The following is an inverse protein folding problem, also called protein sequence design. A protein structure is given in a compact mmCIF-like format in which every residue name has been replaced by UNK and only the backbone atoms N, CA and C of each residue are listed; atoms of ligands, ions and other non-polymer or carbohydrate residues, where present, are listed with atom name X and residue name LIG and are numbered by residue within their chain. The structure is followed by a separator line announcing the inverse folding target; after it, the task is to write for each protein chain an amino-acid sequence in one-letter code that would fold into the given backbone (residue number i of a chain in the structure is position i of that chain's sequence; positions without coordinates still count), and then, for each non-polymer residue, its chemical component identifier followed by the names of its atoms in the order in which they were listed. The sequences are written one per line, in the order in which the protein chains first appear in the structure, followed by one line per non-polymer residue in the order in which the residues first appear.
data_IF_908816891416
#
_entry.id   IF_908816891416
#
_cell.length_a   1.000
_cell.length_b   1.000
_cell.length_c   1.000
_cell.angle_alpha   90.00
_cell.angle_beta   90.00
_cell.angle_gamma   90.00
#
_symmetry.space_group_name_H-M   'P 1'
#
loop_
_entity.id
_entity.type
_entity.pdbx_description
1 polymer ?
#
# COMPACT_ATOMS: atom_id res chain seq x y z
N UNK A 1 6.96 4.27 8.17
CA UNK A 1 7.45 4.77 8.85
C UNK A 1 8.18 5.94 8.59
N UNK A 2 9.26 4.89 8.55
CA UNK A 2 10.91 5.14 7.92
C UNK A 2 10.79 6.32 6.76
N UNK A 3 10.09 6.58 5.65
CA UNK A 3 10.04 6.94 4.53
C UNK A 3 8.93 8.73 4.79
N UNK A 4 8.13 8.32 5.95
CA UNK A 4 7.61 9.62 6.33
C UNK A 4 8.53 10.65 6.86
N UNK A 5 9.43 10.02 7.96
CA UNK A 5 10.74 10.67 8.50
C UNK A 5 11.55 11.10 7.16
N UNK A 6 12.20 10.54 6.93
CA UNK A 6 12.88 10.34 6.12
C UNK A 6 12.77 11.70 4.65
N UNK A 7 11.24 11.78 4.45
CA UNK A 7 10.68 12.62 3.85
C UNK A 7 10.47 14.31 4.48
N UNK A 8 10.43 14.40 5.69
CA UNK A 8 9.81 15.32 6.38
C UNK A 8 11.47 15.85 6.33
N UNK A 9 12.30 15.32 6.76
CA UNK A 9 13.61 15.84 7.35
C UNK A 9 14.84 15.33 6.40
N UNK A 10 16.01 16.14 6.02
CA UNK A 10 17.09 15.64 5.54
C UNK A 10 18.12 14.83 6.25
N UNK A 11 17.52 13.36 6.66
CA UNK A 11 18.49 12.73 7.62
C UNK A 11 19.16 11.60 6.66
N UNK A 12 18.49 11.36 5.70
CA UNK A 12 19.71 10.60 4.79
C UNK A 12 20.58 11.07 3.82
N UNK A 13 20.10 12.45 3.50
CA UNK A 13 21.07 13.82 2.76
C UNK A 13 22.39 14.03 4.05
N UNK A 14 21.99 14.29 4.63
CA UNK A 14 22.49 15.14 6.58
C UNK A 14 23.66 13.36 6.44
N UNK A 15 23.30 12.53 6.65
CA UNK A 15 23.61 11.37 6.52
C UNK A 15 24.84 10.82 5.36
N UNK A 16 24.96 10.82 3.91
CA UNK A 16 25.25 11.06 3.23
C UNK A 16 26.86 12.39 3.00
N UNK A 17 26.18 12.98 3.40
CA UNK A 17 27.13 14.56 3.73
C UNK A 17 27.61 14.14 4.27
N UNK A 18 27.54 13.67 5.53
CA UNK A 18 28.92 13.24 6.65
C UNK A 18 29.30 12.65 6.40
N UNK A 19 29.46 11.19 5.60
CA UNK A 19 29.84 10.53 5.26
C UNK A 19 31.26 10.26 4.00
N UNK A 20 30.68 11.53 3.29
CA UNK A 20 31.41 12.26 1.69
C UNK A 20 32.07 13.26 2.66
N UNK A 21 32.63 13.65 3.55
CA UNK A 21 33.68 14.44 4.10
C UNK A 21 34.72 13.88 4.25
N UNK A 22 35.70 14.36 3.35
CA UNK A 22 37.56 13.98 3.39
C UNK A 22 38.34 14.52 4.48
N UNK A 23 37.97 15.47 5.20
CA UNK A 23 38.38 16.58 6.32
C UNK A 23 39.09 15.97 7.27
N UNK A 24 40.60 15.78 7.24
CA UNK A 24 41.36 15.28 8.23
C UNK A 24 41.63 16.35 9.56
N UNK A 25 41.32 17.35 9.04
CA UNK A 25 41.08 18.54 10.48
C UNK A 25 40.31 18.79 10.62
N UNK A 26 40.52 18.41 12.37
CA UNK A 26 39.43 18.49 13.30
C UNK A 26 38.99 19.97 13.81
N UNK A 27 39.33 20.74 13.56
CA UNK A 27 39.26 22.37 13.38
C UNK A 27 38.25 23.21 12.30
N UNK A 28 38.56 22.50 10.71
CA UNK A 28 37.73 22.66 9.85
C UNK A 28 36.59 21.94 9.88
N UNK A 29 36.67 20.63 10.49
CA UNK A 29 35.90 19.89 10.33
C UNK A 29 34.06 20.36 11.13
N UNK A 30 34.40 21.05 12.14
CA UNK A 30 33.35 21.76 12.53
C UNK A 30 32.42 22.78 11.89
N UNK A 31 33.35 24.06 11.31
CA UNK A 31 32.54 24.39 10.38
C UNK A 31 32.20 23.82 8.79
N UNK A 32 32.39 22.74 8.55
CA UNK A 32 31.83 22.71 7.14
C UNK A 32 30.36 21.70 7.86
N UNK A 33 30.55 21.18 9.41
CA UNK A 33 29.57 20.58 9.43
C UNK A 33 28.53 21.44 9.67
N UNK A 34 28.42 22.80 10.36
CA UNK A 34 27.55 23.42 10.55
C UNK A 34 27.24 24.55 9.43
N UNK A 35 27.86 24.72 8.41
CA UNK A 35 27.62 25.07 6.93
C UNK A 35 26.97 24.02 6.61
N UNK A 36 27.20 22.94 6.21
CA UNK A 36 26.20 22.07 5.34
C UNK A 36 25.28 21.86 6.10
N UNK A 37 24.86 21.75 7.41
CA UNK A 37 23.49 21.22 8.43
C UNK A 37 21.95 22.38 7.07
N UNK A 38 22.50 23.22 6.63
CA UNK A 38 21.01 24.55 6.31
C UNK A 38 20.59 23.68 5.63
N UNK A 39 21.52 22.48 4.44
CA UNK A 39 21.22 22.32 3.71
C UNK A 39 19.94 20.88 3.48
N UNK A 40 19.83 20.53 5.31
CA UNK A 40 19.49 19.27 5.65
C UNK A 40 17.94 20.36 6.38
N UNK A 41 17.37 21.25 6.45
CA UNK A 41 16.46 21.55 7.40
C UNK A 41 15.13 21.25 6.62
N UNK A 42 14.38 20.60 7.73
CA UNK A 42 13.28 19.81 7.20
C UNK A 42 11.97 20.80 7.71
N UNK A 43 10.59 19.90 8.18
CA UNK A 43 9.58 20.20 8.71
C UNK A 43 9.25 19.47 10.14
N UNK A 44 8.50 19.51 10.77
CA UNK A 44 7.90 18.37 11.95
C UNK A 44 6.95 17.82 10.91
N UNK A 45 6.56 16.45 11.63
CA UNK A 45 5.66 15.98 10.91
C UNK A 45 4.00 16.19 12.35
N UNK A 46 4.09 16.70 13.26
CA UNK A 46 2.98 17.01 14.19
C UNK A 46 2.17 17.87 13.39
N UNK A 47 1.12 18.22 13.29
CA UNK A 47 0.23 19.28 12.71
C UNK A 47 -0.10 18.94 11.38
N UNK A 48 1.42 18.38 10.65
CA UNK A 48 0.73 18.30 8.87
C UNK A 48 -0.41 17.60 8.80
N UNK A 49 -0.28 17.50 7.42
CA UNK A 49 -1.48 16.08 7.39
C UNK A 49 -1.12 15.24 6.27
N UNK A 50 -1.61 14.00 6.58
CA UNK A 50 -1.00 12.46 5.76
C UNK A 50 -2.56 12.08 5.12
N UNK A 51 -1.82 12.07 4.23
CA UNK A 51 -3.31 11.45 2.65
C UNK A 51 -2.80 9.91 2.64
N UNK A 52 -3.55 9.11 2.64
CA UNK A 52 -3.41 7.51 2.70
C UNK A 52 -4.40 7.53 1.78
N UNK A 53 -3.86 6.97 0.86
CA UNK A 53 -4.50 6.68 -0.64
C UNK A 53 -4.47 4.90 -0.63
N UNK A 54 -6.10 4.20 -0.22
CA UNK A 54 -6.07 2.76 -0.50
C UNK A 54 -5.61 2.26 1.58
N UNK A 55 -6.92 2.28 1.74
CA UNK A 55 -7.03 1.94 3.39
C UNK A 55 -7.11 0.35 3.79
N UNK A 56 -6.63 -0.08 2.99
CA UNK A 56 -6.14 -1.77 3.31
C UNK A 56 -5.46 -2.07 4.63
N UNK A 57 -5.18 -3.18 4.51
CA UNK A 57 -4.26 -3.91 5.44
C UNK A 57 -3.23 -2.99 6.01
N UNK A 58 -1.91 -2.25 5.08
CA UNK A 58 -1.22 -1.43 5.35
C UNK A 58 -1.40 0.12 5.65
N UNK A 59 -2.50 0.39 4.54
CA UNK A 59 -2.97 1.64 4.74
C UNK A 59 -3.29 2.36 6.00
N UNK A 60 -4.66 1.29 6.85
CA UNK A 60 -5.11 1.91 7.95
C UNK A 60 -3.88 1.60 9.05
N UNK A 61 -2.49 0.70 8.95
CA UNK A 61 -1.63 1.16 9.77
C UNK A 61 -0.86 1.98 10.19
N UNK A 62 -0.73 2.95 8.56
CA UNK A 62 -0.22 4.00 8.37
C UNK A 62 -0.77 5.26 8.69
N UNK A 63 -1.99 4.78 8.37
CA UNK A 63 -2.86 6.25 9.13
C UNK A 63 -2.86 5.97 10.81
N UNK A 64 -3.02 4.50 11.28
CA UNK A 64 -2.93 5.41 12.60
C UNK A 64 -1.42 5.48 13.23
N UNK A 65 -0.76 5.05 12.18
CA UNK A 65 0.66 5.95 12.78
C UNK A 65 0.91 7.30 12.73
N UNK A 66 0.05 7.61 11.62
CA UNK A 66 -0.27 9.27 11.38
C UNK A 66 -0.77 10.11 12.67
N UNK A 67 -1.86 9.31 13.22
CA UNK A 67 -2.79 9.81 14.25
C UNK A 67 -1.94 9.87 15.17
N UNK A 68 -0.73 8.74 15.77
CA UNK A 68 -0.11 8.86 16.23
C UNK A 68 1.19 9.62 17.09
N UNK A 69 1.60 9.99 15.90
CA UNK A 69 2.67 10.81 15.35
C UNK A 69 2.09 12.56 15.47
N UNK A 70 0.63 12.71 15.81
CA UNK A 70 -0.01 14.24 15.72
C UNK A 70 -0.32 14.19 14.78
N UNK A 71 0.11 14.18 13.30
CA UNK A 71 -0.46 14.29 12.25
C UNK A 71 -2.00 14.43 12.22
N UNK A 72 -2.49 15.21 10.96
CA UNK A 72 -3.96 15.45 10.59
C UNK A 72 -4.01 14.60 9.21
N UNK A 73 -4.72 13.01 9.78
CA UNK A 73 -5.25 12.23 8.64
C UNK A 73 -5.96 12.57 7.99
N UNK A 74 -6.06 12.16 6.94
CA UNK A 74 -7.28 12.00 5.74
C UNK A 74 -7.05 10.85 4.70
N UNK A 75 -8.43 9.94 4.31
CA UNK A 75 -7.88 8.67 3.89
C UNK A 75 -9.11 8.66 2.94
N UNK A 76 -8.27 7.95 1.76
CA UNK A 76 -9.30 7.86 0.39
C UNK A 76 -9.19 6.22 0.07
N UNK A 77 -10.30 5.42 0.19
CA UNK A 77 -10.56 4.22 -0.62
C UNK A 77 -11.69 3.99 -0.92
N UNK A 78 -12.17 4.04 -2.44
CA UNK A 78 -13.41 3.79 -3.15
C UNK A 78 -13.56 1.87 -2.30
N UNK A 79 -13.28 1.31 -2.50
CA UNK A 79 -13.13 -0.32 -2.47
C UNK A 79 -13.46 -0.59 -0.61
N UNK A 80 -13.10 0.29 0.24
CA UNK A 80 -13.31 -0.11 1.93
C UNK A 80 -14.96 -0.86 1.93
N UNK A 81 -14.57 -1.86 2.51
CA UNK A 81 -15.27 -3.04 2.84
C UNK A 81 -15.68 -2.02 4.32
N UNK A 82 -17.21 -2.53 5.16
CA UNK A 82 -17.40 -2.00 6.48
C UNK A 82 -16.26 -2.81 7.29
N UNK A 83 -15.91 -3.83 7.46
CA UNK A 83 -15.53 -4.02 8.85
C UNK A 83 -14.03 -3.59 8.07
N UNK A 84 -13.20 -3.23 7.25
CA UNK A 84 -11.86 -2.57 7.32
C UNK A 84 -12.40 -1.06 7.65
N UNK A 85 -13.24 -0.35 7.49
CA UNK A 85 -13.42 0.82 7.90
C UNK A 85 -13.58 0.60 9.74
N UNK A 86 -14.19 -0.06 10.70
CA UNK A 86 -14.39 -0.22 11.91
C UNK A 86 -13.66 -0.34 12.40
N UNK A 87 -12.02 -0.72 12.00
CA UNK A 87 -10.60 -1.17 12.17
C UNK A 87 -9.99 0.52 12.26
N UNK A 88 -10.79 1.35 11.78
CA UNK A 88 -9.54 2.75 11.56
C UNK A 88 -9.70 3.49 12.38
N UNK A 89 -9.00 4.53 12.80
CA UNK A 89 -9.02 5.23 14.15
C UNK A 89 -10.03 6.42 13.98
N UNK A 90 -10.52 6.86 14.65
CA UNK A 90 -11.82 7.69 14.94
C UNK A 90 -11.28 9.03 14.32
N UNK A 91 -9.96 9.33 14.12
CA UNK A 91 -9.27 10.88 13.55
C UNK A 91 -8.99 10.93 12.67
N UNK A 92 -9.16 9.71 12.04
CA UNK A 92 -9.07 9.94 10.09
C UNK A 92 -10.51 10.26 9.47
N UNK A 93 -10.14 11.39 8.75
CA UNK A 93 -10.96 11.89 7.73
C UNK A 93 -10.99 11.08 6.57
N UNK A 94 -12.81 11.05 6.09
CA UNK A 94 -12.87 10.16 4.49
C UNK A 94 -12.90 11.38 3.65
N UNK A 95 -12.15 11.03 2.38
CA UNK A 95 -12.17 12.16 1.22
C UNK A 95 -13.18 11.32 0.12
N UNK A 96 -13.96 11.98 -0.13
CA UNK A 96 -14.44 11.46 -1.52
C UNK A 96 -13.80 11.36 -2.63
N UNK A 97 -12.83 12.11 -2.97
CA UNK A 97 -12.18 11.79 -4.28
C UNK A 97 -10.50 12.11 -3.74
N UNK A 98 -9.68 11.57 -4.80
CA UNK A 98 -8.55 11.51 -4.63
C UNK A 98 -7.70 12.80 -5.04
N UNK A 99 -8.43 13.68 -5.59
CA UNK A 99 -8.05 14.97 -6.05
C UNK A 99 -8.41 15.62 -4.68
N UNK A 100 -9.03 15.72 -3.72
CA UNK A 100 -9.27 16.40 -2.69
C UNK A 100 -8.23 15.96 -1.41
N UNK A 101 -7.90 14.65 -1.30
CA UNK A 101 -6.27 14.07 -0.84
C UNK A 101 -5.22 14.25 -1.11
N UNK A 102 -5.16 14.87 -2.71
CA UNK A 102 -3.98 15.67 -3.23
C UNK A 102 -3.97 16.91 -2.83
N UNK A 103 -4.70 17.73 -3.21
CA UNK A 103 -5.19 19.48 -2.84
C UNK A 103 -5.07 19.72 -1.37
N UNK A 104 -5.27 18.79 -0.15
CA UNK A 104 -5.09 18.71 1.42
C UNK A 104 -3.92 18.63 2.24
N UNK A 105 -2.95 17.47 1.39
CA UNK A 105 -2.00 16.86 2.01
C UNK A 105 -0.55 17.34 2.13
N UNK A 106 -0.38 17.10 2.97
CA UNK A 106 1.57 17.77 3.68
C UNK A 106 2.33 16.64 2.30
N UNK A 107 1.51 15.34 3.17
CA UNK A 107 2.43 13.99 2.77
C UNK A 107 0.93 12.66 2.01
N UNK A 108 1.97 12.37 0.86
CA UNK A 108 1.02 10.89 0.74
C UNK A 108 1.74 9.76 0.80
N UNK A 109 0.91 8.72 1.57
CA UNK A 109 1.30 7.20 1.00
C UNK A 109 0.14 6.69 1.06
N UNK A 110 0.96 6.02 -0.66
CA UNK A 110 0.46 5.56 -1.68
C UNK A 110 -0.13 3.46 -1.05
N UNK A 111 -1.19 2.81 -1.43
CA UNK A 111 -1.34 1.66 -0.62
C UNK A 111 -2.17 1.03 -1.36
N UNK A 112 -2.54 1.32 -2.63
CA UNK A 112 -3.89 0.53 -3.42
C UNK A 112 -2.74 -0.19 -4.42
N UNK A 113 -3.52 -1.66 -4.83
CA UNK A 113 -2.88 -2.65 -5.98
C UNK A 113 -2.24 -2.27 -7.09
N UNK A 114 -1.55 -2.74 -7.73
CA UNK A 114 -1.72 -2.61 -9.00
C UNK A 114 -2.79 -3.28 -10.33
N UNK A 115 -3.10 -2.52 -10.77
CA UNK A 115 -4.56 -3.13 -11.48
C UNK A 115 -4.81 -2.32 -12.61
N UNK A 116 -5.85 -2.77 -13.16
CA UNK A 116 -6.24 -1.19 -14.26
C UNK A 116 -6.62 -0.31 -14.23
N UNK A 117 -7.57 -0.50 -13.11
CA UNK A 117 -8.04 1.17 -12.52
C UNK A 117 -6.85 2.14 -11.55
N UNK A 118 -5.63 1.19 -11.09
CA UNK A 118 -4.64 2.49 -10.47
C UNK A 118 -3.66 2.58 -11.29
N UNK A 119 -3.16 1.72 -12.43
CA UNK A 119 -2.04 1.87 -13.32
C UNK A 119 -2.06 3.37 -14.00
N UNK A 120 -1.04 4.06 -13.52
CA UNK A 120 -0.74 5.28 -13.86
C UNK A 120 -1.80 6.34 -13.24
N UNK A 121 -2.54 5.95 -11.88
CA UNK A 121 -2.95 6.40 -11.14
C UNK A 121 -2.60 7.84 -11.01
N UNK A 122 -1.45 7.96 -10.55
CA UNK A 122 -0.61 9.28 -10.24
C UNK A 122 0.10 9.76 -11.42
N UNK A 123 -0.20 10.79 -11.80
CA UNK A 123 0.08 11.22 -13.44
C UNK A 123 0.10 12.89 -13.46
N UNK A 124 0.51 13.93 -14.15
CA UNK A 124 0.44 15.26 -14.53
C UNK A 124 -0.80 15.69 -14.20
N UNK A 125 -1.94 14.55 -14.78
CA UNK A 125 -3.53 15.39 -14.52
C UNK A 125 -4.40 15.45 -13.27
N UNK A 126 -3.81 14.96 -11.92
CA UNK A 126 -3.83 14.50 -10.86
C UNK A 126 -2.53 15.28 -9.99
N UNK A 127 -1.60 15.49 -10.47
CA UNK A 127 -0.25 16.08 -9.77
C UNK A 127 -0.45 17.64 -9.64
N UNK A 128 -1.12 17.92 -11.28
CA UNK A 128 -1.35 19.63 -11.28
C UNK A 128 -2.09 20.45 -10.17
N UNK A 129 -3.15 19.40 -9.24
CA UNK A 129 -3.93 20.19 -8.98
C UNK A 129 -3.31 19.71 -7.52
N UNK A 130 -2.81 19.18 -7.00
CA UNK A 130 -1.78 18.79 -5.93
C UNK A 130 -1.04 20.18 -5.15
N UNK A 131 -1.58 19.89 -3.57
CA UNK A 131 -0.76 20.94 -2.60
C UNK A 131 0.63 21.13 -2.79
N UNK A 132 1.05 22.80 -3.33
CA UNK A 132 2.45 23.06 -3.76
C UNK A 132 3.49 22.42 -2.72
N UNK A 133 4.45 21.54 -2.83
CA UNK A 133 5.76 21.08 -1.69
C UNK A 133 4.55 19.60 -1.37
N UNK A 134 4.38 19.20 -1.30
CA UNK A 134 3.70 17.83 -0.90
C UNK A 134 4.67 17.12 -1.61
N UNK A 135 4.66 15.70 -0.21
CA UNK A 135 5.40 14.62 -0.64
C UNK A 135 5.33 13.84 -0.71
N UNK A 136 5.57 12.50 -1.54
CA UNK A 136 4.67 11.85 -2.46
C UNK A 136 5.81 10.68 -1.53
N UNK A 137 5.25 9.34 -1.23
CA UNK A 137 5.74 7.86 -0.42
C UNK A 137 4.62 6.72 -1.61
N UNK A 138 5.76 6.13 -2.37
CA UNK A 138 5.26 5.24 -3.10
C UNK A 138 5.62 3.45 -2.91
N UNK A 139 5.75 2.84 -1.86
CA UNK A 139 5.73 1.74 -1.46
C UNK A 139 4.84 0.08 -1.78
N UNK A 140 4.25 1.01 -2.86
CA UNK A 140 2.62 0.12 -3.42
C UNK A 140 3.22 -0.85 -4.49
N UNK A 141 3.94 0.19 -5.19
CA UNK A 141 3.49 -0.57 -6.67
C UNK A 141 4.26 0.26 -7.96
N UNK A 142 5.12 -0.22 -8.77
CA UNK A 142 5.65 1.00 -9.49
C UNK A 142 4.68 1.36 -10.34
N UNK A 143 3.76 0.73 -11.25
CA UNK A 143 2.97 0.48 -12.26
C UNK A 143 1.74 1.97 -12.06
N UNK A 144 1.90 2.24 -10.56
CA UNK A 144 0.60 3.39 -9.97
C UNK A 144 1.26 4.59 -10.82
N UNK A 145 2.60 4.89 -10.65
CA UNK A 145 2.84 6.30 -10.58
C UNK A 145 3.99 6.13 -12.56
N UNK A 146 3.73 7.62 -12.79
CA UNK A 146 3.86 7.50 -13.79
C UNK A 146 5.29 8.64 -14.11
N UNK A 147 6.51 8.09 -13.63
CA UNK A 147 7.79 8.72 -13.23
C UNK A 147 8.28 9.52 -14.29
N UNK A 148 7.87 9.97 -15.59
CA UNK A 148 8.11 11.41 -15.78
C UNK A 148 7.02 12.40 -15.35
N UNK A 149 6.21 12.06 -14.86
CA UNK A 149 5.22 13.39 -14.36
C UNK A 149 5.74 13.62 -12.98
N UNK A 150 6.26 12.52 -12.01
CA UNK A 150 6.86 12.60 -11.13
C UNK A 150 8.13 13.94 -10.85
N UNK A 151 8.71 13.36 -12.04
CA UNK A 151 9.70 14.52 -12.39
C UNK A 151 9.76 16.01 -12.78
N UNK A 152 8.76 15.85 -13.07
CA UNK A 152 8.25 17.54 -13.80
C UNK A 152 7.03 18.25 -12.74
N UNK A 153 6.80 17.34 -11.59
CA UNK A 153 6.09 18.07 -10.85
C UNK A 153 7.30 18.23 -9.65
N UNK A 154 8.77 17.72 -9.71
CA UNK A 154 9.73 18.13 -8.36
C UNK A 154 10.11 19.37 -9.38
N UNK A 155 10.50 19.29 -10.83
CA UNK A 155 10.70 20.19 -11.27
C UNK A 155 10.11 21.78 -11.36
N UNK A 156 8.77 21.72 -11.48
CA UNK A 156 7.79 22.77 -10.90
C UNK A 156 7.72 22.91 -9.37
N UNK A 157 8.17 22.38 -8.76
CA UNK A 157 8.00 22.45 -6.95
C UNK A 157 6.60 22.36 -6.51
N UNK A 158 5.88 21.56 -8.03
CA UNK A 158 4.62 20.89 -6.93
C UNK A 158 4.65 19.93 -5.95
N UNK A 159 5.46 18.95 -6.29
CA UNK A 159 6.55 17.90 -5.34
C UNK A 159 7.38 18.75 -4.73
N UNK A 160 7.75 17.89 -3.26
CA UNK A 160 9.52 18.47 -2.63
C UNK A 160 9.85 17.26 -2.60
N UNK A 161 9.51 16.49 -2.59
CA UNK A 161 10.61 15.28 -2.63
C UNK A 161 9.21 13.67 -2.81
N UNK A 162 10.02 13.20 -3.71
CA UNK A 162 9.40 11.77 -3.72
C UNK A 162 10.26 10.38 -3.14
N UNK A 163 9.60 9.30 -2.31
CA UNK A 163 10.13 8.09 -1.81
C UNK A 163 9.86 7.27 -2.72
N UNK A 164 10.41 6.22 -3.25
CA UNK A 164 10.01 5.00 -3.60
C UNK A 164 10.87 3.63 -2.91
N UNK A 165 10.02 2.51 -3.04
CA UNK A 165 10.71 1.25 -3.35
C UNK A 165 10.98 0.83 -4.98
N UNK A 166 10.81 1.38 -5.70
CA UNK A 166 10.66 1.08 -7.25
C UNK A 166 11.51 2.09 -7.55
N UNK A 167 12.67 1.52 -8.73
CA UNK A 167 13.86 2.48 -9.34
C UNK A 167 13.52 1.87 -11.16
N UNK A 168 13.51 3.28 -11.21
CA UNK A 168 13.77 3.36 -13.10
C UNK A 168 14.91 4.22 -13.40
N UNK A 169 15.26 4.11 -14.63
CA UNK A 169 16.57 5.04 -15.04
C UNK A 169 16.60 6.71 -15.02
N UNK A 170 15.68 7.23 -15.28
CA UNK A 170 14.70 8.42 -14.87
C UNK A 170 14.90 9.08 -13.36
N UNK A 171 14.41 8.18 -12.26
CA UNK A 171 14.64 8.33 -11.35
C UNK A 171 15.83 8.32 -10.73
N UNK A 172 16.54 7.37 -10.86
CA UNK A 172 17.95 6.98 -10.53
C UNK A 172 18.95 8.36 -11.05
N UNK A 173 18.41 8.37 -12.43
CA UNK A 173 19.53 10.12 -12.88
C UNK A 173 18.68 11.15 -11.71
N UNK A 174 17.88 11.32 -11.60
CA UNK A 174 17.40 12.23 -10.69
C UNK A 174 17.71 12.11 -9.53
N UNK A 175 18.53 11.25 -8.37
CA UNK A 175 18.48 10.79 -7.58
C UNK A 175 20.09 11.44 -7.38
N UNK A 176 20.92 10.94 -8.65
CA UNK A 176 22.28 11.34 -8.33
C UNK A 176 22.29 13.06 -8.41
N UNK A 177 21.62 13.77 -9.25
CA UNK A 177 21.84 15.10 -9.44
C UNK A 177 20.64 16.17 -8.23
N UNK A 178 19.72 15.23 -7.38
CA UNK A 178 19.14 16.13 -6.73
C UNK A 178 18.61 15.50 -5.27
N UNK A 179 18.38 16.19 -4.45
CA UNK A 179 18.11 15.38 -3.06
C UNK A 179 16.73 15.40 -2.66
N UNK A 180 16.10 15.58 -3.57
CA UNK A 180 14.70 15.43 -4.00
C UNK A 180 13.62 14.05 -3.91
N UNK A 181 14.67 13.37 -4.34
CA UNK A 181 14.57 11.46 -4.83
C UNK A 181 14.56 10.35 -3.84
N UNK A 182 14.39 9.76 -3.37
CA UNK A 182 15.28 8.91 -2.74
C UNK A 182 14.26 7.31 -3.22
N UNK A 183 15.05 6.44 -3.30
CA UNK A 183 14.66 5.27 -4.04
C UNK A 183 15.30 4.30 -3.12
N UNK A 184 15.03 3.32 -2.84
CA UNK A 184 15.08 1.78 -1.62
C UNK A 184 15.11 0.34 -2.56
N UNK A 185 15.72 -0.41 -2.24
CA UNK A 185 15.64 -1.79 -2.96
C UNK A 185 14.57 -2.18 -2.48
N UNK A 186 13.24 -2.35 -2.32
CA UNK A 186 12.19 -2.62 -2.24
C UNK A 186 12.37 -3.49 -1.29
N UNK A 187 12.73 -2.69 -0.04
CA UNK A 187 12.64 -3.78 1.20
C UNK A 187 11.72 -3.35 1.89
N UNK A 188 10.60 -2.42 1.51
CA UNK A 188 9.32 -2.46 2.27
C UNK A 188 9.13 -3.37 3.57
N UNK A 189 8.59 -4.91 3.38
CA UNK A 189 8.74 -5.82 4.14
C UNK A 189 10.05 -6.78 4.42
N UNK A 190 11.47 -6.45 4.13
CA UNK A 190 12.16 -7.26 4.15
C UNK A 190 12.59 -7.50 5.47
N UNK A 191 11.96 -8.00 6.67
CA UNK A 191 12.52 -8.10 7.70
C UNK A 191 12.38 -9.74 8.03
N UNK A 192 13.56 -10.16 9.23
CA UNK A 192 13.16 -11.58 9.09
C UNK A 192 12.14 -12.25 9.95
N UNK A 193 11.52 -11.34 10.77
CA UNK A 193 9.92 -11.49 11.31
C UNK A 193 8.82 -11.06 10.25
N UNK A 194 8.72 -10.58 9.38
CA UNK A 194 7.76 -10.62 8.34
C UNK A 194 7.85 -11.82 7.52
N UNK A 195 9.14 -12.48 6.74
CA UNK A 195 9.05 -13.77 6.58
C UNK A 195 8.70 -14.87 7.23
N UNK A 196 9.37 -14.96 8.68
CA UNK A 196 8.39 -15.91 8.98
C UNK A 196 7.38 -15.60 9.55
N UNK A 197 6.73 -14.68 9.66
CA UNK A 197 5.32 -14.68 9.49
C UNK A 197 4.00 -15.03 8.07
N UNK A 198 5.25 -14.42 7.46
CA UNK A 198 4.55 -15.07 5.74
C UNK A 198 4.47 -16.26 5.88
N UNK A 199 5.68 -17.14 5.94
CA UNK A 199 5.65 -18.26 6.06
C UNK A 199 4.49 -19.38 6.57
N UNK A 200 4.66 -19.01 8.03
CA UNK A 200 3.56 -18.90 8.84
C UNK A 200 2.12 -19.38 8.18
N UNK A 201 1.60 -17.91 8.12
CA UNK A 201 0.59 -17.78 7.43
C UNK A 201 -0.03 -18.22 6.14
N UNK A 202 1.00 -18.48 5.38
CA UNK A 202 1.06 -19.69 4.20
C UNK A 202 0.54 -20.84 4.52
N UNK A 203 0.99 -20.79 5.27
CA UNK A 203 1.40 -22.59 5.77
C UNK A 203 -0.33 -22.58 6.43
N UNK A 204 -0.90 -22.00 7.53
CA UNK A 204 -2.44 -21.89 8.08
C UNK A 204 -3.44 -21.85 7.27
N UNK A 205 -3.29 -20.55 6.27
CA UNK A 205 -4.21 -20.56 5.01
C UNK A 205 -4.05 -22.05 3.59
N UNK A 206 -3.15 -22.51 3.61
CA UNK A 206 -3.23 -23.83 3.02
C UNK A 206 -3.55 -25.07 3.96
N UNK A 207 -3.42 -25.20 5.33
CA UNK A 207 -3.80 -26.13 5.88
C UNK A 207 -5.30 -25.93 6.23
N UNK A 208 -5.78 -24.56 6.35
CA UNK A 208 -7.52 -24.38 6.37
C UNK A 208 -7.74 -24.93 5.15
N UNK A 209 -7.34 -24.14 4.01
CA UNK A 209 -8.19 -25.12 2.38
C UNK A 209 -7.93 -26.46 2.47
N UNK A 210 -6.97 -26.96 2.61
CA UNK A 210 -6.76 -28.68 2.46
C UNK A 210 -8.03 -29.51 3.20
N UNK A 211 -8.34 -28.56 4.59
CA UNK A 211 -8.85 -29.61 5.48
C UNK A 211 -10.50 -28.88 5.56
N UNK A 212 -10.45 -27.75 5.40
CA UNK A 212 -12.08 -26.83 5.54
C UNK A 212 -12.25 -26.36 4.42
N UNK A 213 -11.52 -26.55 3.23
CA UNK A 213 -11.85 -25.66 1.84
C UNK A 213 -12.26 -24.37 1.85
N UNK A 214 -11.89 -23.55 2.83
CA UNK A 214 -11.91 -22.27 3.03
C UNK A 214 -10.85 -21.12 2.42
N UNK A 215 -11.01 -20.30 1.54
CA UNK A 215 -9.98 -19.34 0.73
C UNK A 215 -9.96 -17.87 1.54
N UNK A 216 -9.15 -17.93 2.06
CA UNK A 216 -8.60 -16.39 2.92
C UNK A 216 -7.56 -15.88 2.11
N UNK A 217 -7.19 -14.56 1.69
CA UNK A 217 -6.39 -13.58 0.97
C UNK A 217 -6.10 -13.79 -0.19
N UNK A 218 -6.92 -15.00 -1.22
CA UNK A 218 -6.39 -15.33 -2.35
C UNK A 218 -6.60 -13.84 -3.63
N UNK A 219 -5.55 -14.01 -4.34
CA UNK A 219 -5.59 -13.13 -5.23
C UNK A 219 -6.74 -13.15 -6.68
N UNK A 220 -7.17 -14.25 -6.92
CA UNK A 220 -7.45 -14.86 -7.66
C UNK A 220 -8.98 -15.41 -7.71
N UNK A 221 -9.31 -16.21 -6.70
CA UNK A 221 -10.39 -16.46 -5.82
C UNK A 221 -10.85 -15.70 -5.18
N UNK A 222 -12.40 -15.95 -5.12
CA UNK A 222 -13.43 -15.20 -3.99
C UNK A 222 -13.05 -15.87 -2.60
N UNK A 223 -12.78 -14.60 -1.63
CA UNK A 223 -12.52 -15.12 -0.27
C UNK A 223 -14.12 -15.55 -0.11
N UNK A 224 -13.55 -16.65 0.94
CA UNK A 224 -15.12 -17.52 1.92
C UNK A 224 -14.69 -18.55 2.58
N UNK A 225 -15.18 -17.83 3.88
CA UNK A 225 -14.81 -18.67 4.78
C UNK A 225 -16.20 -18.97 5.51
N UNK A 226 -16.11 -20.49 5.86
CA UNK A 226 -17.83 -20.66 6.58
C UNK A 226 -16.98 -22.17 7.61
N UNK A 227 -17.88 -22.19 8.47
CA UNK A 227 -17.49 -22.99 9.63
C UNK A 227 -17.99 -23.86 9.07
N UNK A 228 -17.81 -25.32 9.56
CA UNK A 228 -17.63 -27.08 8.91
C UNK A 228 -18.89 -27.53 9.72
N UNK A 229 -20.48 -27.16 9.14
CA UNK A 229 -21.43 -28.54 10.12
C UNK A 229 -21.36 -29.18 9.96
N UNK A 230 -20.72 -30.17 8.80
CA UNK A 230 -20.89 -31.36 8.66
C UNK A 230 -19.63 -32.33 8.72
N UNK A 231 -19.63 -33.67 8.56
CA UNK A 231 -18.54 -34.05 8.31
C UNK A 231 -18.12 -34.48 7.11
N UNK A 232 -18.83 -34.09 6.25
CA UNK A 232 -18.64 -34.16 4.53
C UNK A 232 -18.69 -32.75 3.91
N UNK A 233 -17.90 -32.58 3.43
CA UNK A 233 -17.68 -31.31 2.56
C UNK A 233 -17.29 -31.50 1.34
N UNK A 234 -18.47 -30.35 0.37
CA UNK A 234 -17.76 -31.06 -1.21
C UNK A 234 -17.19 -29.38 -1.41
N UNK A 235 -15.99 -28.94 -1.93
CA UNK A 235 -15.50 -27.67 -2.73
C UNK A 235 -15.16 -27.84 -3.86
N UNK A 236 -15.65 -26.94 -4.97
CA UNK A 236 -16.01 -27.16 -6.87
C UNK A 236 -15.38 -26.24 -6.59
N UNK A 237 -14.17 -25.59 -7.40
CA UNK A 237 -14.00 -24.41 -8.64
C UNK A 237 -14.84 -24.60 -9.72
N UNK A 238 -15.59 -23.59 -10.55
CA UNK A 238 -16.09 -23.80 -11.61
C UNK A 238 -15.75 -22.25 -12.76
N UNK A 239 -15.93 -22.36 -13.43
CA UNK A 239 -16.05 -21.26 -14.71
C UNK A 239 -17.71 -20.33 -14.38
N UNK A 240 -17.80 -18.97 -14.14
CA UNK A 240 -18.35 -18.13 -13.97
C UNK A 240 -19.56 -17.98 -14.70
N UNK A 241 -20.41 -19.05 -14.91
CA UNK A 241 -21.61 -18.68 -16.03
C UNK A 241 -22.55 -19.15 -15.25
N UNK A 242 -24.29 -18.66 -15.79
CA UNK A 242 -25.49 -18.94 -15.97
C UNK A 242 -25.68 -20.14 -15.60
N UNK A 243 -26.57 -21.18 -14.33
CA UNK A 243 -27.17 -22.32 -14.90
C UNK A 243 -25.98 -23.14 -14.13
N UNK A 244 -24.92 -22.94 -13.76
CA UNK A 244 -23.60 -23.53 -13.07
C UNK A 244 -24.46 -24.23 -11.34
N UNK A 245 -24.80 -23.50 -10.60
CA UNK A 245 -25.16 -24.00 -9.30
C UNK A 245 -26.40 -25.19 -9.59
N UNK A 246 -27.69 -24.80 -10.35
CA UNK A 246 -28.60 -25.83 -10.84
C UNK A 246 -27.74 -27.24 -11.36
N UNK A 247 -27.28 -27.09 -12.47
CA UNK A 247 -26.10 -28.56 -12.76
C UNK A 247 -25.59 -29.65 -11.97
N UNK A 248 -24.80 -28.39 -10.79
CA UNK A 248 -24.14 -29.06 -9.43
C UNK A 248 -25.47 -29.69 -8.63
N UNK A 249 -26.24 -28.81 -8.54
CA UNK A 249 -27.35 -29.54 -7.22
C UNK A 249 -28.33 -30.60 -7.92
N UNK A 250 -28.11 -30.86 -9.22
CA UNK A 250 -29.00 -31.84 -10.09
C UNK A 250 -28.18 -32.79 -9.71
N UNK A 251 -26.95 -33.10 -10.23
CA UNK A 251 -26.15 -33.68 -9.60
C UNK A 251 -26.18 -34.48 -8.59
N UNK A 252 -25.97 -33.81 -7.54
CA UNK A 252 -26.18 -34.37 -5.58
C UNK A 252 -27.39 -34.83 -5.81
N UNK A 253 -28.86 -33.99 -6.26
CA UNK A 253 -29.87 -34.59 -6.03
C UNK A 253 -30.27 -35.98 -6.82
N UNK A 254 -29.87 -36.21 -7.79
CA UNK A 254 -29.73 -37.52 -8.66
C UNK A 254 -29.08 -38.49 -8.26
N UNK A 255 -28.13 -38.45 -7.10
CA UNK A 255 -27.27 -39.41 -6.45
C UNK A 255 -27.74 -39.33 -4.90
N UNK A 256 -28.91 -38.74 -5.09
CA UNK A 256 -29.44 -38.94 -3.21
C UNK A 256 -28.93 -38.53 -2.06
N UNK A 257 -27.57 -37.32 -2.25
CA UNK A 257 -27.38 -36.27 -1.54
C UNK A 257 -27.99 -35.18 -1.15
N UNK A 258 -28.00 -35.38 0.54
CA UNK A 258 -29.05 -34.06 0.69
C UNK A 258 -27.77 -32.70 1.13
N UNK A 259 -28.03 -31.64 0.62
CA UNK A 259 -27.47 -30.24 0.57
C UNK A 259 -27.70 -29.68 2.55
N UNK A 260 -26.94 -29.74 3.14
CA UNK A 260 -27.33 -29.13 4.72
C UNK A 260 -27.15 -27.44 3.95
N UNK A 261 -25.54 -27.23 4.19
CA UNK A 261 -25.68 -25.75 3.50
C UNK A 261 -24.74 -25.78 2.07
N UNK A 262 -25.13 -24.72 1.61
CA UNK A 262 -24.42 -24.48 0.04
C UNK A 262 -24.32 -23.10 -0.13
N UNK A 263 -22.34 -22.49 -0.17
CA UNK A 263 -21.99 -21.22 -0.40
C UNK A 263 -21.53 -21.10 -2.13
N UNK A 264 -22.19 -20.28 -2.73
CA UNK A 264 -21.31 -19.61 -3.56
C UNK A 264 -20.73 -18.51 -3.72
N UNK A 265 -19.74 -18.18 -4.10
CA UNK A 265 -18.94 -16.86 -4.50
C UNK A 265 -18.53 -17.10 -5.48
N UNK A 266 -18.56 -15.68 -6.38
CA UNK A 266 -17.42 -15.74 -7.76
C UNK A 266 -16.87 -14.23 -7.88
N UNK A 267 -15.66 -13.97 -8.18
CA UNK A 267 -14.71 -13.50 -8.05
C UNK A 267 -14.37 -13.60 -10.16
N UNK A 268 -14.76 -12.71 -10.79
CA UNK A 268 -14.36 -12.53 -12.53
C UNK A 268 -15.04 -13.86 -12.81
N UNK A 269 -14.13 -14.33 -13.69
CA UNK A 269 -14.85 -15.41 -14.75
C UNK A 269 -14.47 -16.53 -13.47
N UNK A 270 -14.16 -16.84 -12.32
CA UNK A 270 -14.17 -17.96 -11.55
C UNK A 270 -15.10 -17.66 -10.35
N UNK A 271 -15.79 -19.36 -10.16
CA UNK A 271 -17.00 -19.43 -9.27
C UNK A 271 -16.51 -20.56 -8.07
N UNK A 272 -16.56 -20.43 -6.72
CA UNK A 272 -16.20 -21.18 -6.09
C UNK A 272 -17.14 -21.94 -5.73
N UNK A 273 -17.46 -23.04 -4.87
CA UNK A 273 -18.44 -23.68 -3.93
C UNK A 273 -18.14 -23.99 -2.58
N UNK A 274 -18.29 -23.81 -1.66
CA UNK A 274 -18.40 -25.09 -0.61
C UNK A 274 -19.97 -25.95 -0.12
N UNK A 275 -20.54 -26.73 -0.11
CA UNK A 275 -21.35 -27.83 -0.01
C UNK A 275 -21.23 -28.64 1.28
N UNK A 276 -21.88 -28.80 1.75
CA UNK A 276 -21.71 -29.31 3.58
C UNK A 276 -23.38 -30.25 3.25
#
# INVERSE_FOLDING_TARGET
LAALLMSSRGLFQGANFVNSIEESNQEELKPLIESGKKSFKGRELTGGTLGVVGMGAIGSKVADMGVMLGMNVIGYDPAITVEAAWKLPNKVERKESIEDVFKESDYISLHVPANDKTKGLINSDLLKNAKKGLRLINFARDEIVVSKDIIESLDKNILSKYITDFADLDLISRAKIANDVIILPHIGASTSQAEENCSVMAAEQLDDFLNNGNIKNSVNFPELIEPRPSEFRITLSNKNHPGMIGKITTVLADNKLNIIDMVNKSRGDIAYNVID
#
